data_IF_570187480365
#
_entry.id   IF_570187480365
#
_cell.length_a   1.000
_cell.length_b   1.000
_cell.length_c   1.000
_cell.angle_alpha   90.00
_cell.angle_beta   90.00
_cell.angle_gamma   90.00
#
_symmetry.space_group_name_H-M   'P 1'
#
loop_
_entity.id
_entity.type
_entity.pdbx_description
1 polymer ?
#
# COMPACT_ATOMS: atom_id res chain seq x y z
N UNK A 1 -11.05 25.22 -15.01
CA UNK A 1 -10.10 25.01 -13.91
C UNK A 1 -9.30 24.83 -14.21
N UNK A 2 -7.77 25.39 -14.54
CA UNK A 2 -6.76 24.83 -14.53
C UNK A 2 -6.40 24.21 -12.71
N UNK A 3 -6.33 22.64 -12.89
CA UNK A 3 -5.37 22.40 -11.89
C UNK A 3 -4.27 22.73 -11.90
N UNK A 4 -3.47 23.46 -11.13
CA UNK A 4 -2.54 23.53 -10.56
C UNK A 4 -1.83 22.57 -10.03
N UNK A 5 -0.86 21.54 -10.20
CA UNK A 5 -1.04 20.20 -9.68
C UNK A 5 -0.63 20.35 -8.64
N UNK A 6 -0.89 19.33 -8.03
CA UNK A 6 -0.63 19.90 -6.09
C UNK A 6 0.80 18.95 -5.79
N UNK A 7 1.37 19.06 -4.64
CA UNK A 7 2.33 19.40 -4.38
C UNK A 7 3.59 17.33 -4.67
N UNK A 8 4.44 17.24 -4.89
CA UNK A 8 5.53 16.22 -5.29
C UNK A 8 5.72 15.87 -3.91
N UNK A 9 5.35 14.37 -3.80
CA UNK A 9 5.91 13.72 -2.72
C UNK A 9 7.09 13.36 -3.10
N UNK A 10 8.39 13.04 -2.04
CA UNK A 10 9.28 12.55 -2.01
C UNK A 10 9.22 11.99 -0.38
N UNK A 11 9.14 10.44 -0.79
CA UNK A 11 9.22 9.34 0.59
C UNK A 11 10.41 8.77 0.49
N UNK A 12 10.81 9.72 1.50
CA UNK A 12 12.54 9.12 2.17
C UNK A 12 12.14 7.78 2.36
N UNK A 13 13.45 6.54 2.39
CA UNK A 13 13.82 5.06 2.55
C UNK A 13 12.68 4.57 2.14
N UNK A 14 12.00 5.01 1.07
CA UNK A 14 10.90 3.62 0.53
C UNK A 14 12.17 2.75 -0.43
N UNK A 15 13.10 2.94 -1.21
CA UNK A 15 13.62 2.34 -1.87
C UNK A 15 14.27 1.06 -0.69
N UNK A 16 15.17 1.74 0.66
CA UNK A 16 15.16 0.76 1.28
C UNK A 16 14.15 -0.22 2.29
N UNK A 17 13.04 0.37 2.52
CA UNK A 17 11.76 -0.84 2.81
C UNK A 17 11.27 -1.73 2.11
N UNK A 18 11.40 -1.65 0.20
CA UNK A 18 10.86 -2.47 -0.27
C UNK A 18 11.78 -3.27 -0.94
N UNK A 19 13.29 -3.29 -0.58
CA UNK A 19 14.70 -4.04 -0.48
C UNK A 19 14.37 -5.12 1.16
N UNK A 20 13.84 -4.52 1.93
CA UNK A 20 13.56 -5.91 3.19
C UNK A 20 12.39 -6.34 3.04
N UNK A 21 11.50 -6.30 1.86
CA UNK A 21 10.26 -6.60 1.45
C UNK A 21 10.58 -7.32 0.42
N UNK A 22 11.25 -8.20 -0.46
CA UNK A 22 11.85 -8.60 -1.97
C UNK A 22 10.69 -9.77 -2.45
N UNK A 23 10.49 -10.49 -1.04
CA UNK A 23 9.50 -11.82 -0.98
C UNK A 23 8.32 -11.23 -0.95
N UNK A 24 8.03 -9.84 -0.45
CA UNK A 24 6.63 -10.11 -0.28
C UNK A 24 6.21 -8.76 -0.73
N UNK A 25 6.95 -7.84 -2.15
CA UNK A 25 6.74 -6.59 -2.45
C UNK A 25 5.91 -6.19 -3.05
N UNK A 26 4.43 -6.73 -2.79
CA UNK A 26 3.32 -6.35 -3.42
C UNK A 26 2.49 -5.78 -2.09
N UNK A 27 3.33 -6.39 -1.00
CA UNK A 27 2.69 -5.75 0.37
C UNK A 27 3.18 -4.82 0.98
N UNK A 28 4.58 -4.54 0.15
CA UNK A 28 5.20 -3.29 0.55
C UNK A 28 4.54 -2.18 -0.29
N UNK A 29 4.28 -2.72 -1.41
CA UNK A 29 3.52 -1.60 -2.72
C UNK A 29 2.15 -1.28 -1.86
N UNK A 30 1.29 -1.74 -1.29
CA UNK A 30 0.07 -1.89 -0.82
C UNK A 30 0.52 -0.55 0.69
N UNK A 31 1.82 -1.10 1.54
CA UNK A 31 2.09 -0.01 2.37
C UNK A 31 2.10 1.51 1.88
N UNK A 32 3.49 1.43 1.17
CA UNK A 32 3.63 2.68 0.71
C UNK A 32 2.51 3.36 -0.26
N UNK A 33 1.34 2.64 -0.95
CA UNK A 33 0.16 3.36 -1.42
C UNK A 33 -0.65 4.02 -0.49
N UNK A 34 -0.79 3.22 0.48
CA UNK A 34 -1.91 4.13 2.01
C UNK A 34 -1.16 5.43 2.44
N UNK A 35 0.48 5.20 2.58
CA UNK A 35 1.38 7.01 2.64
C UNK A 35 1.05 7.72 2.05
N UNK A 36 0.69 7.67 0.88
CA UNK A 36 0.58 8.40 -0.70
C UNK A 36 -0.88 8.84 -0.36
N UNK A 37 -1.57 7.82 -0.18
CA UNK A 37 -3.08 8.32 0.30
C UNK A 37 -3.14 8.89 1.45
N UNK A 38 -2.70 8.81 2.48
CA UNK A 38 -2.32 9.71 3.77
C UNK A 38 -2.00 11.23 3.36
N UNK A 39 -0.33 11.14 3.17
CA UNK A 39 -0.23 12.29 2.69
C UNK A 39 -1.17 13.25 1.45
N UNK A 40 -1.71 12.53 0.52
CA UNK A 40 -2.55 13.83 -0.20
C UNK A 40 -3.76 13.73 0.57
N UNK A 41 -4.27 13.44 2.01
CA UNK A 41 -5.48 13.98 2.98
C UNK A 41 -4.86 15.43 3.44
N UNK A 42 -3.55 14.87 3.78
CA UNK A 42 -2.58 16.15 5.31
C UNK A 42 -2.03 17.58 4.11
N UNK A 43 -1.40 16.94 2.64
CA UNK A 43 -1.70 18.54 1.19
C UNK A 43 -2.10 17.62 0.77
N UNK A 44 -3.45 18.65 0.95
CA UNK A 44 -4.70 18.48 -0.46
C UNK A 44 -4.42 19.64 -1.50
N UNK A 45 -4.99 19.38 -2.65
CA UNK A 45 -4.87 20.06 -4.05
C UNK A 45 -5.52 21.37 -3.34
N UNK A 46 -4.00 22.12 -3.48
CA UNK A 46 -4.39 23.79 -3.26
C UNK A 46 -5.32 24.23 -4.46
N UNK A 47 -6.08 24.93 -4.68
CA UNK A 47 -6.90 25.97 -5.93
C UNK A 47 -6.32 26.65 -6.07
N UNK A 48 -6.09 26.73 -7.62
CA UNK A 48 -4.60 27.96 -8.05
C UNK A 48 -5.25 29.21 -7.71
N UNK A 49 -5.88 29.77 -6.89
CA UNK A 49 -5.86 31.28 -6.42
C UNK A 49 -4.53 32.19 -6.00
N UNK A 50 -3.42 31.72 -5.40
CA UNK A 50 -2.06 32.11 -5.46
C UNK A 50 -1.32 31.61 -5.90
N UNK A 51 0.09 31.76 -6.83
CA UNK A 51 1.07 31.34 -7.19
C UNK A 51 1.63 30.88 -6.44
N UNK A 52 1.01 29.83 -5.24
CA UNK A 52 2.08 29.68 -3.92
C UNK A 52 2.98 28.04 -4.57
N UNK A 53 3.86 28.04 -3.67
CA UNK A 53 4.80 27.19 -4.30
C UNK A 53 4.36 25.95 -4.69
N UNK A 54 4.39 25.56 -5.62
CA UNK A 54 4.42 24.12 -6.19
C UNK A 54 6.08 23.30 -5.91
N UNK A 55 5.24 23.23 -4.32
CA UNK A 55 6.38 22.28 -3.68
C UNK A 55 6.62 20.81 -3.79
N UNK A 56 7.74 20.48 -2.99
CA UNK A 56 8.12 19.35 -3.11
C UNK A 56 7.89 18.97 -1.56
N UNK A 57 6.96 17.80 -0.52
CA UNK A 57 6.69 17.62 0.68
C UNK A 57 7.56 16.01 0.68
N UNK A 58 8.48 16.18 1.60
CA UNK A 58 9.19 15.01 2.53
C UNK A 58 8.45 14.51 3.22
N UNK A 59 8.39 12.85 2.74
CA UNK A 59 7.54 11.84 3.55
C UNK A 59 8.66 10.72 4.10
N UNK A 60 8.56 11.12 5.62
CA UNK A 60 9.62 10.10 6.39
C UNK A 60 9.11 8.83 7.03
N UNK A 61 9.35 7.83 6.12
CA UNK A 61 9.22 6.69 6.65
C UNK A 61 9.87 5.21 7.49
N UNK A 62 11.06 6.13 8.07
CA UNK A 62 12.23 5.45 8.78
C UNK A 62 11.76 4.37 9.72
N UNK A 63 10.66 5.02 10.59
CA UNK A 63 10.18 4.03 11.53
C UNK A 63 8.95 2.75 10.97
N UNK A 64 8.20 2.90 9.68
CA UNK A 64 7.85 1.50 8.96
C UNK A 64 9.29 0.75 8.70
N UNK A 65 10.19 1.02 8.41
CA UNK A 65 11.84 0.60 7.82
C UNK A 65 12.36 0.18 9.08
N UNK A 66 12.54 0.41 10.23
CA UNK A 66 13.07 -0.14 11.32
C UNK A 66 11.68 -1.02 11.64
N UNK A 67 10.45 -0.60 11.92
CA UNK A 67 9.53 -2.15 12.14
C UNK A 67 9.85 -3.56 11.56
N UNK A 68 9.97 -3.22 10.46
CA UNK A 68 10.47 -4.59 9.59
C UNK A 68 9.97 -4.52 8.32
N UNK A 69 9.32 -6.18 7.92
CA UNK A 69 9.28 -6.23 6.72
C UNK A 69 7.52 -6.09 6.49
N UNK A 70 7.25 -5.92 5.68
CA UNK A 70 5.65 -5.27 5.00
C UNK A 70 4.92 -6.12 5.49
N UNK A 71 4.91 -7.35 5.69
CA UNK A 71 4.25 -8.33 5.94
C UNK A 71 4.07 -8.63 7.72
N UNK A 72 5.32 -8.34 8.20
CA UNK A 72 4.93 -8.19 9.28
C UNK A 72 4.46 -7.11 10.14
N UNK A 73 4.40 -5.56 9.99
CA UNK A 73 3.52 -4.45 9.66
C UNK A 73 2.23 -4.92 9.86
N UNK A 74 1.65 -5.72 8.61
CA UNK A 74 0.29 -6.11 8.16
C UNK A 74 -0.37 -7.10 9.32
N UNK A 75 0.36 -7.78 9.53
CA UNK A 75 -0.09 -8.79 10.61
C UNK A 75 0.17 -8.49 11.99
N UNK A 76 1.00 -7.65 12.69
CA UNK A 76 1.55 -7.86 14.12
C UNK A 76 0.63 -6.66 14.08
N UNK A 77 0.78 -5.27 13.16
CA UNK A 77 -0.15 -4.09 13.48
C UNK A 77 -1.59 -4.27 14.00
N UNK A 78 -2.48 -5.57 13.36
CA UNK A 78 -3.63 -5.52 14.15
C UNK A 78 -3.55 -6.61 15.14
N UNK A 79 -2.70 -7.24 15.82
CA UNK A 79 -2.25 -8.40 16.77
C UNK A 79 -2.06 -7.38 18.17
N UNK A 80 -1.16 -7.17 18.40
CA UNK A 80 -0.30 -5.96 19.42
C UNK A 80 -0.87 -4.48 19.59
N UNK A 81 -2.01 -4.29 18.64
CA UNK A 81 -2.79 -2.81 19.31
C UNK A 81 -1.46 -1.89 18.83
N UNK A 82 -0.45 -1.65 17.71
CA UNK A 82 -0.28 -1.13 17.40
C UNK A 82 -0.49 -0.27 16.36
N UNK A 83 -0.64 1.23 16.05
CA UNK A 83 -1.04 1.78 15.07
C UNK A 83 -0.19 2.81 14.72
N UNK A 84 -0.39 2.66 13.41
CA UNK A 84 0.76 4.10 12.69
C UNK A 84 0.11 4.74 12.52
N UNK A 85 0.38 6.17 12.61
CA UNK A 85 0.38 7.66 12.39
C UNK A 85 1.30 8.30 10.75
N UNK A 86 0.33 8.56 10.40
CA UNK A 86 1.12 9.80 9.59
C UNK A 86 1.36 11.42 10.03
N UNK A 87 1.79 11.79 10.09
CA UNK A 87 1.79 13.24 11.16
C UNK A 87 2.58 14.32 10.14
N UNK A 88 1.54 15.71 10.73
CA UNK A 88 2.32 16.48 8.96
C UNK A 88 3.18 17.36 10.63
N UNK A 89 4.94 17.41 10.24
CA UNK A 89 5.34 17.91 11.06
C UNK A 89 5.83 19.71 10.47
N UNK A 90 5.87 20.05 9.23
CA UNK A 90 6.02 20.93 8.34
C UNK A 90 5.00 21.34 7.38
N UNK A 91 5.40 22.43 6.87
CA UNK A 91 4.15 22.64 5.79
C UNK A 91 4.71 21.48 4.19
N UNK A 92 6.11 21.52 5.00
CA UNK A 92 6.58 21.02 3.50
C UNK A 92 7.27 18.83 3.72
N UNK A 93 6.90 18.87 5.16
CA UNK A 93 7.39 17.87 5.77
C UNK A 93 6.04 16.79 6.62
N UNK A 94 6.38 15.51 6.38
CA UNK A 94 5.38 14.98 7.05
C UNK A 94 6.49 13.42 7.88
N UNK A 95 5.87 12.72 9.17
CA UNK A 95 6.32 11.66 9.35
C UNK A 95 6.02 10.71 10.06
N UNK A 96 6.19 9.27 9.57
CA UNK A 96 5.36 8.26 10.05
C UNK A 96 5.81 8.12 11.31
N UNK A 97 4.65 7.69 12.44
CA UNK A 97 5.02 7.50 14.26
C UNK A 97 4.34 5.82 14.18
N UNK A 98 5.19 5.17 15.00
CA UNK A 98 4.35 3.91 15.26
C UNK A 98 4.03 3.87 16.76
N UNK A 99 2.69 4.09 17.09
CA UNK A 99 2.01 4.27 18.61
C UNK A 99 1.75 2.50 18.78
N UNK A 100 2.10 2.42 20.20
CA UNK A 100 1.48 1.36 20.82
C UNK A 100 -0.02 2.03 21.58
N UNK A 101 -1.10 1.06 21.54
CA UNK A 101 -2.68 1.75 21.97
C UNK A 101 -2.46 1.41 23.71
N UNK A 102 -1.56 0.31 24.20
CA UNK A 102 -0.96 -0.47 25.66
C UNK A 102 -0.59 0.67 26.42
N UNK A 103 0.69 0.59 25.52
CA UNK A 103 1.87 1.29 26.72
C UNK A 103 1.68 2.49 27.06
N UNK A 104 1.29 3.60 26.23
CA UNK A 104 0.65 4.87 26.48
C UNK A 104 -0.50 5.45 26.82
N UNK A 105 -0.61 6.10 27.87
CA UNK A 105 -1.63 6.83 28.28
C UNK A 105 -2.58 8.06 26.81
N UNK A 106 -2.75 6.93 25.96
CA UNK A 106 -3.56 8.20 24.73
C UNK A 106 -4.37 9.37 25.32
N UNK A 107 -3.73 10.51 26.11
CA UNK A 107 -4.05 11.76 26.30
C UNK A 107 -3.70 12.93 25.79
N UNK A 108 -2.53 12.71 24.88
CA UNK A 108 -1.82 13.99 23.78
C UNK A 108 -3.24 13.56 22.62
N UNK A 109 -4.09 14.24 22.14
CA UNK A 109 -4.45 14.64 20.75
C UNK A 109 -3.28 15.36 19.93
N UNK A 110 -2.81 14.75 19.33
CA UNK A 110 -1.73 15.02 18.24
C UNK A 110 -2.12 16.77 18.13
N UNK A 111 -1.40 17.94 18.47
CA UNK A 111 -1.98 19.44 17.86
C UNK A 111 -1.87 19.48 16.24
N UNK A 112 -0.93 18.86 16.05
CA UNK A 112 -0.41 18.69 14.37
C UNK A 112 -1.66 17.72 13.59
N UNK A 113 -1.83 18.40 12.99
CA UNK A 113 -2.98 17.49 11.81
C UNK A 113 -2.15 16.02 11.55
N UNK A 114 -2.51 15.02 11.76
CA UNK A 114 -2.53 13.55 11.70
C UNK A 114 -3.65 12.19 10.60
N UNK A 115 -2.78 11.22 10.43
CA UNK A 115 -3.81 10.74 9.28
C UNK A 115 -3.14 8.99 10.15
N UNK A 116 -4.07 8.30 10.49
CA UNK A 116 -4.29 7.02 10.42
C UNK A 116 -3.50 6.22 9.13
N UNK A 117 -2.99 5.38 9.10
CA UNK A 117 -2.06 4.57 8.38
C UNK A 117 -3.34 2.98 8.24
N UNK A 118 -4.03 2.78 7.01
CA UNK A 118 -4.67 1.52 7.17
C UNK A 118 -4.21 0.80 6.76
N UNK A 119 -2.38 -0.21 7.39
CA UNK A 119 -2.35 -0.94 6.69
C UNK A 119 -3.27 -2.20 6.85
N UNK A 120 -2.63 -3.54 6.23
CA UNK A 120 -3.43 -4.70 5.88
C UNK A 120 -4.79 -4.81 5.06
N UNK A 121 -5.20 -3.30 4.43
CA UNK A 121 -6.53 -3.59 3.94
C UNK A 121 -5.75 -3.81 2.61
N UNK A 122 -6.87 -4.71 1.59
CA UNK A 122 -6.64 -4.95 0.23
C UNK A 122 -7.11 -3.64 0.08
N UNK A 123 -6.10 -2.59 -1.42
CA UNK A 123 -6.11 -1.53 -1.97
C UNK A 123 -7.28 -1.77 -3.17
N UNK A 124 -7.57 -3.07 -3.24
CA UNK A 124 -8.57 -3.39 -4.20
C UNK A 124 -9.82 -4.23 -3.21
N UNK A 125 -10.91 -3.48 -2.85
CA UNK A 125 -12.12 -4.29 -2.60
C UNK A 125 -12.11 -4.75 -4.10
N UNK A 126 -12.64 -5.83 -3.99
CA UNK A 126 -13.34 -6.90 -5.58
C UNK A 126 -14.07 -5.71 -5.73
N UNK A 127 -14.22 -5.02 -6.92
CA UNK A 127 -15.45 -4.27 -7.44
C UNK A 127 -16.72 -4.96 -7.13
N UNK A 128 -17.37 -4.87 -6.48
CA UNK A 128 -18.66 -5.48 -5.55
C UNK A 128 -19.08 -5.81 -7.14
N UNK A 129 -19.28 -7.03 -7.63
CA UNK A 129 -20.25 -7.55 -8.77
C UNK A 129 -21.30 -7.08 -8.42
N UNK A 130 -21.52 -5.85 -9.19
CA UNK A 130 -22.80 -5.43 -8.92
C UNK A 130 -24.22 -6.13 -9.38
N UNK A 131 -24.34 -7.24 -8.53
CA UNK A 131 -25.22 -8.11 -8.56
C UNK A 131 -26.36 -7.11 -9.10
N UNK A 132 -26.93 -7.34 -10.48
CA UNK A 132 -27.41 -7.06 -11.54
C UNK A 132 -28.99 -7.24 -10.58
N UNK A 133 -29.44 -6.11 -9.86
CA UNK A 133 -30.93 -6.14 -9.28
C UNK A 133 -31.64 -7.00 -10.60
N UNK A 134 -32.14 -7.90 -10.49
CA UNK A 134 -32.97 -8.88 -11.42
C UNK A 134 -34.50 -8.25 -10.74
N UNK A 135 -34.67 -7.05 -11.40
CA UNK A 135 -36.02 -7.13 -11.35
C UNK A 135 -37.19 -7.82 -11.73
N UNK A 136 -37.49 -8.21 -10.97
CA UNK A 136 -38.91 -9.18 -10.94
C UNK A 136 -39.97 -8.48 -11.86
N UNK A 137 -39.64 -8.33 -13.30
CA UNK A 137 -40.47 -7.89 -14.14
C UNK A 137 -41.48 -9.36 -14.40
N UNK A 138 -42.62 -9.41 -14.26
CA UNK A 138 -43.45 -9.96 -14.11
C UNK A 138 -44.60 -10.10 -15.24
N UNK A 139 -44.43 -11.07 -16.54
CA UNK A 139 -45.32 -10.80 -17.77
C UNK A 139 -44.57 -10.63 -18.79
N UNK A 140 -44.54 -11.33 -19.58
CA UNK A 140 -45.09 -11.67 -20.26
C UNK A 140 -44.43 -12.43 -22.37
N UNK A 141 -44.59 -13.91 -22.56
CA UNK A 141 -44.35 -14.68 -23.21
C UNK A 141 -44.35 -13.65 -24.68
N UNK A 142 -42.89 -14.56 -25.39
CA UNK A 142 -43.29 -15.40 -26.82
C UNK A 142 -41.90 -14.81 -27.93
N UNK A 143 -42.11 -16.10 -27.73
CA UNK A 143 -40.90 -16.60 -29.32
C UNK A 143 -39.91 -16.11 -29.82
N UNK A 144 -38.89 -17.30 -30.14
CA UNK A 144 -38.41 -17.43 -31.19
C UNK A 144 -36.47 -17.24 -31.40
N UNK A 145 -35.80 -18.30 -31.50
CA UNK A 145 -34.92 -19.22 -32.08
C UNK A 145 -33.21 -18.82 -32.01
N UNK A 146 -32.22 -19.76 -31.41
CA UNK A 146 -31.14 -19.40 -32.83
C UNK A 146 -30.26 -18.68 -32.99
N UNK A 147 -29.37 -18.91 -31.76
CA UNK A 147 -28.10 -19.60 -32.36
C UNK A 147 -26.86 -20.04 -31.75
N UNK A 148 -25.82 -20.98 -31.92
CA UNK A 148 -25.03 -21.75 -31.14
C UNK A 148 -23.73 -21.48 -31.31
N UNK A 149 -23.38 -20.43 -29.95
CA UNK A 149 -21.83 -20.64 -30.03
C UNK A 149 -21.13 -21.12 -29.31
N UNK A 150 -19.77 -21.86 -30.17
CA UNK A 150 -19.03 -22.36 -29.91
C UNK A 150 -17.98 -22.47 -28.80
N UNK A 151 -18.00 -23.40 -27.77
CA UNK A 151 -17.08 -23.59 -26.88
C UNK A 151 -15.22 -24.03 -27.30
N UNK A 152 -15.08 -23.31 -27.10
CA UNK A 152 -13.33 -23.30 -27.47
C UNK A 152 -12.81 -23.72 -26.10
N UNK A 153 -11.99 -25.14 -25.86
CA UNK A 153 -10.99 -25.52 -24.74
C UNK A 153 -9.59 -25.45 -25.17
N UNK A 154 -9.10 -24.18 -23.77
CA UNK A 154 -7.89 -23.83 -24.35
C UNK A 154 -7.29 -24.24 -22.77
N UNK A 155 -6.58 -25.39 -23.37
CA UNK A 155 -5.33 -26.03 -22.68
C UNK A 155 -4.53 -25.82 -21.22
N UNK A 156 -4.20 -26.82 -20.92
CA UNK A 156 -3.39 -27.43 -19.32
C UNK A 156 -2.51 -26.93 -19.21
N UNK A 157 -1.64 -26.30 -18.17
CA UNK A 157 -0.56 -26.13 -17.59
C UNK A 157 0.72 -26.91 -17.63
N UNK A 158 1.61 -26.50 -18.32
CA UNK A 158 2.81 -26.65 -18.63
C UNK A 158 3.70 -27.02 -16.83
N UNK A 159 3.98 -28.08 -16.90
CA UNK A 159 4.83 -28.85 -15.85
C UNK A 159 6.16 -28.44 -16.36
N UNK A 160 6.36 -27.02 -14.73
CA UNK A 160 7.79 -26.94 -14.87
C UNK A 160 8.98 -27.43 -14.02
N UNK A 161 10.00 -27.98 -15.11
CA UNK A 161 10.91 -29.05 -13.89
C UNK A 161 11.72 -28.67 -13.04
N UNK A 162 12.25 -29.14 -11.70
CA UNK A 162 12.59 -29.61 -10.73
C UNK A 162 14.05 -29.17 -10.77
N UNK A 163 14.59 -28.48 -11.45
CA UNK A 163 16.00 -27.99 -11.13
C UNK A 163 16.86 -27.92 -9.98
N UNK A 164 17.71 -28.70 -9.51
CA UNK A 164 17.73 -28.38 -8.44
C UNK A 164 19.07 -27.42 -8.33
N UNK A 165 18.87 -26.13 -7.29
CA UNK A 165 19.66 -25.13 -7.00
C UNK A 165 20.63 -25.79 -6.35
N UNK A 166 21.85 -26.18 -6.54
CA UNK A 166 23.21 -26.42 -6.00
C UNK A 166 24.16 -24.73 -5.58
N UNK A 167 23.52 -24.57 -4.42
CA UNK A 167 24.31 -23.29 -3.44
C UNK A 167 25.58 -23.32 -3.41
N UNK A 168 26.75 -22.51 -3.61
CA UNK A 168 28.19 -22.57 -3.29
C UNK A 168 28.40 -22.37 -1.96
N UNK A 169 28.92 -23.37 -1.58
CA UNK A 169 29.58 -23.06 -0.12
C UNK A 169 30.71 -21.99 0.15
N UNK A 170 30.05 -21.14 0.69
CA UNK A 170 30.91 -20.01 1.17
C UNK A 170 31.68 -20.49 2.12
N UNK A 171 33.47 -20.46 1.88
CA UNK A 171 34.41 -21.12 2.60
C UNK A 171 35.43 -19.76 3.28
N UNK A 172 35.00 -19.92 4.63
CA UNK A 172 35.60 -18.06 5.62
C UNK A 172 36.88 -17.89 4.94
N UNK A 173 37.21 -17.32 4.63
CA UNK A 173 38.77 -16.62 5.19
C UNK A 173 39.16 -15.91 6.50
N UNK A 174 40.14 -16.37 7.15
CA UNK A 174 39.89 -15.81 8.29
C UNK A 174 41.23 -14.81 7.69
N UNK A 175 41.68 -13.69 8.13
CA UNK A 175 42.70 -13.07 7.16
C UNK A 175 43.07 -12.54 8.84
N UNK A 176 44.28 -13.34 8.89
CA UNK A 176 45.37 -12.62 9.90
C UNK A 176 45.81 -11.77 9.25
N UNK A 177 45.95 -10.62 10.62
CA UNK A 177 46.66 -9.59 10.39
C UNK A 177 48.18 -10.03 11.22
N UNK A 178 49.12 -9.69 10.73
CA UNK A 178 50.76 -9.30 11.46
C UNK A 178 50.72 -8.23 11.56
#
# INVERSE_FOLDING_TARGET
AQYTGGPAFLVYYSPAFLRQSVGDALTALRVLAEVYRAARTLFPLEQAESDGPTGTVTVHIDQLKAAGAAKDLCTTGAAEGQVWLLVRTSDHEASVQGLSLFEDAIIMAPSEPHRVLRLGKPLLAPPLLTTPLLGASKDAAKDAACSSGRVVPLSDPVQAGRGKIVLPTLVPRVATCQ
#
